data_IF_637867295641
#
_entry.id   IF_637867295641
#
_cell.length_a   1.000
_cell.length_b   1.000
_cell.length_c   1.000
_cell.angle_alpha   90.00
_cell.angle_beta   90.00
_cell.angle_gamma   90.00
#
_symmetry.space_group_name_H-M   'P 1'
#
loop_
_entity.id
_entity.type
_entity.pdbx_description
1 polymer ?
#
# COMPACT_ATOMS: atom_id res chain seq x y z
N UNK A 1 -48.33 0.03 68.37
CA UNK A 1 -47.41 -0.29 67.09
C UNK A 1 -46.80 -1.67 66.45
N UNK A 2 -47.35 -1.95 65.38
CA UNK A 2 -47.36 -3.31 64.32
C UNK A 2 -46.67 -2.75 63.26
N UNK A 3 -45.41 -2.68 62.74
CA UNK A 3 -44.63 -1.97 61.77
C UNK A 3 -45.29 -3.50 60.94
N UNK A 4 -45.56 -3.51 59.56
CA UNK A 4 -45.85 -4.50 58.43
C UNK A 4 -44.43 -3.75 57.50
N UNK A 5 -43.39 -4.64 57.24
CA UNK A 5 -42.21 -4.43 56.57
C UNK A 5 -43.29 -4.70 55.09
N UNK A 6 -42.69 -3.78 53.77
CA UNK A 6 -42.73 -4.15 52.46
C UNK A 6 -41.69 -4.41 51.72
N UNK A 7 -41.54 -5.55 51.06
CA UNK A 7 -40.44 -6.54 50.36
C UNK A 7 -40.65 -5.78 49.03
N UNK A 8 -39.42 -4.53 48.93
CA UNK A 8 -39.13 -4.39 47.50
C UNK A 8 -38.34 -4.70 46.58
N UNK A 9 -39.28 -5.59 45.55
CA UNK A 9 -38.89 -6.54 44.61
C UNK A 9 -38.13 -5.40 43.31
N UNK A 10 -36.65 -5.83 43.22
CA UNK A 10 -35.37 -4.75 42.15
C UNK A 10 -35.80 -6.17 41.39
N UNK A 11 -36.43 -5.47 39.74
CA UNK A 11 -36.65 -6.04 39.00
C UNK A 11 -34.94 -5.45 38.03
N UNK A 12 -34.41 -6.37 37.97
CA UNK A 12 -32.81 -5.81 36.92
C UNK A 12 -33.57 -5.91 35.45
N UNK A 13 -33.51 -4.65 34.51
CA UNK A 13 -33.91 -4.96 33.48
C UNK A 13 -32.01 -5.00 32.83
N UNK A 14 -32.00 -6.20 32.02
CA UNK A 14 -31.02 -6.63 31.20
C UNK A 14 -30.64 -6.09 29.98
N UNK A 15 -29.73 -4.86 29.83
CA UNK A 15 -29.68 -4.08 28.40
C UNK A 15 -28.51 -4.99 28.17
N UNK A 16 -29.31 -6.09 26.89
CA UNK A 16 -28.63 -6.33 26.10
C UNK A 16 -27.65 -5.58 24.89
N UNK A 17 -26.64 -5.06 25.07
CA UNK A 17 -25.86 -4.41 24.22
C UNK A 17 -25.65 -5.06 23.12
N UNK A 18 -26.25 -5.36 22.25
CA UNK A 18 -26.28 -6.07 20.90
C UNK A 18 -24.53 -4.65 20.24
N UNK A 19 -23.74 -6.17 20.50
CA UNK A 19 -22.57 -5.60 19.29
C UNK A 19 -22.74 -5.68 17.95
N UNK A 20 -23.57 -4.61 16.84
CA UNK A 20 -23.10 -4.28 15.79
C UNK A 20 -21.26 -4.35 15.70
N UNK A 21 -20.56 -6.20 15.62
CA UNK A 21 -19.53 -6.06 14.71
C UNK A 21 -19.90 -5.52 13.25
N UNK A 22 -19.72 -4.47 12.81
CA UNK A 22 -19.63 -4.30 11.44
C UNK A 22 -18.37 -4.63 11.04
N UNK A 23 -18.73 -5.91 10.41
CA UNK A 23 -17.41 -6.83 9.49
C UNK A 23 -17.46 -5.36 8.45
N UNK A 24 -16.29 -4.83 8.23
CA UNK A 24 -16.08 -4.17 7.53
C UNK A 24 -15.69 -4.62 6.14
N UNK A 25 -16.84 -4.96 5.18
CA UNK A 25 -17.02 -5.15 4.22
C UNK A 25 -15.85 -4.60 3.17
N UNK A 26 -15.07 -4.80 2.54
CA UNK A 26 -13.56 -4.66 1.51
C UNK A 26 -14.71 -3.73 0.37
N UNK A 27 -14.52 -2.98 0.35
CA UNK A 27 -15.14 -2.19 -1.09
C UNK A 27 -14.81 -3.15 -2.42
N UNK A 28 -16.02 -3.49 -2.76
CA UNK A 28 -16.51 -4.23 -3.61
C UNK A 28 -15.83 -3.48 -5.05
N UNK A 29 -15.04 -3.22 -6.12
CA UNK A 29 -14.77 -2.08 -6.99
C UNK A 29 -15.27 -3.12 -8.57
N UNK A 30 -16.75 -2.73 -9.12
CA UNK A 30 -16.71 -3.14 -10.65
C UNK A 30 -15.56 -3.07 -11.33
N UNK A 31 -14.08 -3.50 -11.68
CA UNK A 31 -13.48 -3.29 -12.15
C UNK A 31 -13.98 -3.88 -14.01
N UNK A 32 -13.29 -3.42 -14.98
CA UNK A 32 -13.26 -4.02 -16.55
C UNK A 32 -12.21 -4.85 -16.55
N UNK A 33 -12.40 -5.85 -15.94
CA UNK A 33 -11.66 -7.41 -16.25
C UNK A 33 -12.39 -7.90 -17.26
N UNK A 34 -11.14 -8.05 -18.25
CA UNK A 34 -10.86 -9.04 -19.82
C UNK A 34 -10.74 -10.09 -19.32
N UNK A 35 -11.65 -11.16 -19.62
CA UNK A 35 -11.50 -12.57 -19.15
C UNK A 35 -11.88 -13.92 -20.04
N UNK A 36 -11.00 -14.82 -19.93
CA UNK A 36 -10.82 -15.88 -20.85
C UNK A 36 -11.09 -17.17 -20.08
N UNK A 37 -11.87 -18.22 -20.42
CA UNK A 37 -11.91 -19.35 -19.58
C UNK A 37 -11.08 -20.53 -20.49
N UNK A 38 -10.33 -21.68 -20.29
CA UNK A 38 -9.72 -22.60 -20.86
C UNK A 38 -10.08 -23.80 -19.85
N UNK A 39 -11.13 -24.37 -19.55
CA UNK A 39 -11.50 -25.60 -19.05
C UNK A 39 -11.30 -25.50 -17.25
N UNK A 40 -10.90 -24.22 -17.00
CA UNK A 40 -11.55 -23.92 -15.52
C UNK A 40 -12.87 -22.88 -15.79
N UNK A 41 -13.82 -22.83 -14.99
CA UNK A 41 -15.11 -21.50 -14.61
C UNK A 41 -14.90 -20.79 -13.38
N UNK A 42 -14.79 -20.13 -13.66
CA UNK A 42 -14.74 -18.83 -12.14
C UNK A 42 -16.14 -17.54 -12.57
N UNK A 43 -17.38 -18.05 -12.00
CA UNK A 43 -18.45 -17.22 -11.51
C UNK A 43 -18.38 -15.62 -11.99
N UNK A 44 -17.58 -15.12 -11.29
CA UNK A 44 -16.79 -13.74 -10.81
C UNK A 44 -15.70 -13.38 -10.29
N UNK A 45 -15.22 -12.73 -11.51
CA UNK A 45 -13.86 -11.79 -11.09
C UNK A 45 -13.64 -10.57 -10.61
N UNK A 46 -12.88 -10.12 -9.55
CA UNK A 46 -12.98 -8.72 -9.12
C UNK A 46 -11.52 -8.12 -8.64
N UNK A 47 -11.20 -7.24 -8.65
CA UNK A 47 -10.02 -6.58 -7.45
C UNK A 47 -10.85 -6.16 -6.29
N UNK A 48 -10.19 -5.99 -5.45
CA UNK A 48 -10.41 -5.52 -4.05
C UNK A 48 -9.07 -5.11 -3.27
N UNK A 49 -9.13 -3.70 -2.70
CA UNK A 49 -8.30 -2.85 -1.91
C UNK A 49 -8.09 -3.11 -0.53
N UNK A 50 -7.11 -2.89 0.34
CA UNK A 50 -7.67 -2.54 1.35
C UNK A 50 -7.47 -0.88 1.84
N UNK A 51 -6.96 0.09 1.12
CA UNK A 51 -7.24 1.39 1.04
C UNK A 51 -8.39 1.69 -0.01
N UNK A 52 -8.88 3.25 0.36
CA UNK A 52 -10.41 3.94 -0.42
C UNK A 52 -9.06 4.15 -2.00
N UNK A 53 -9.73 3.73 -3.08
CA UNK A 53 -9.52 3.64 -4.67
C UNK A 53 -9.28 5.40 -4.92
N UNK A 54 -8.99 5.88 -5.66
CA UNK A 54 -9.19 7.50 -6.00
C UNK A 54 -10.39 7.17 -7.68
N UNK A 55 -9.98 6.13 -8.00
CA UNK A 55 -11.11 5.97 -9.27
C UNK A 55 -10.86 4.20 -9.78
N UNK A 56 -12.01 4.31 -10.87
CA UNK A 56 -11.91 2.62 -11.14
C UNK A 56 -10.53 2.83 -12.23
N UNK A 57 -10.25 1.55 -11.63
CA UNK A 57 -8.88 0.97 -12.21
C UNK A 57 -7.40 1.69 -11.57
N UNK A 58 -7.74 2.97 -10.99
CA UNK A 58 -6.60 3.62 -10.59
C UNK A 58 -6.38 3.34 -8.96
N UNK A 59 -4.77 3.51 -8.92
CA UNK A 59 -4.44 2.93 -7.78
C UNK A 59 -2.84 3.99 -6.98
N UNK A 60 -3.11 4.15 -6.25
CA UNK A 60 -1.86 5.27 -5.31
C UNK A 60 -0.60 4.06 -5.66
N UNK A 61 0.38 4.85 -5.48
CA UNK A 61 1.68 3.78 -5.38
C UNK A 61 2.17 3.14 -4.16
N UNK A 62 2.48 2.47 -4.36
CA UNK A 62 2.80 1.17 -3.15
C UNK A 62 1.77 0.55 -2.64
N UNK A 63 0.05 0.96 -2.94
CA UNK A 63 -0.91 0.50 -2.89
C UNK A 63 -0.49 -0.95 -3.38
N UNK A 64 -1.36 -1.94 -2.01
CA UNK A 64 -1.55 -2.95 -2.72
C UNK A 64 -3.08 -3.76 -3.24
N UNK A 65 -3.14 -4.43 -4.34
CA UNK A 65 -4.89 -5.03 -4.32
C UNK A 65 -4.58 -6.35 -4.56
N UNK A 66 -5.86 -6.99 -4.82
CA UNK A 66 -6.09 -8.45 -4.53
C UNK A 66 -6.98 -8.61 -6.26
N UNK A 67 -6.58 -9.61 -6.74
CA UNK A 67 -7.30 -9.93 -7.91
C UNK A 67 -8.01 -11.37 -6.80
N UNK A 68 -9.39 -11.17 -6.88
CA UNK A 68 -10.40 -12.01 -6.26
C UNK A 68 -11.18 -13.49 -7.74
N UNK A 69 -11.09 -14.22 -7.31
CA UNK A 69 -11.80 -15.92 -8.43
C UNK A 69 -12.61 -16.56 -7.54
N UNK A 70 -14.15 -16.14 -7.79
CA UNK A 70 -14.96 -16.65 -6.74
C UNK A 70 -15.84 -17.53 -7.95
N UNK A 71 -15.69 -18.87 -6.99
CA UNK A 71 -17.09 -20.06 -7.03
C UNK A 71 -16.33 -20.71 -8.62
N UNK A 72 -14.99 -20.93 -7.96
CA UNK A 72 -14.12 -21.72 -9.19
C UNK A 72 -14.51 -23.46 -9.11
N UNK A 73 -14.30 -23.74 -10.42
CA UNK A 73 -14.72 -25.18 -10.77
C UNK A 73 -13.76 -25.42 -12.11
N UNK A 74 -13.38 -26.96 -12.30
CA UNK A 74 -13.07 -27.52 -13.37
C UNK A 74 -11.75 -28.17 -13.37
N UNK A 75 -11.33 -28.07 -11.75
CA UNK A 75 -9.81 -28.74 -11.28
C UNK A 75 -9.79 -30.05 -11.17
N UNK A 76 -8.72 -30.98 -12.16
CA UNK A 76 -8.83 -32.22 -11.22
C UNK A 76 -8.56 -32.69 -10.17
N UNK A 77 -9.60 -32.89 -9.35
CA UNK A 77 -9.38 -33.38 -7.98
C UNK A 77 -8.42 -34.50 -7.71
N UNK A 78 -7.71 -34.43 -6.66
CA UNK A 78 -6.73 -35.41 -6.36
C UNK A 78 -7.17 -35.63 -4.42
N UNK A 79 -7.32 -36.92 -4.76
CA UNK A 79 -7.12 -36.77 -2.63
C UNK A 79 -8.35 -35.59 -2.38
N UNK A 80 -9.28 -35.23 -2.76
CA UNK A 80 -10.13 -34.21 -2.06
C UNK A 80 -9.44 -32.86 -2.22
N UNK A 81 -8.72 -32.77 -2.82
CA UNK A 81 -8.10 -31.16 -2.91
C UNK A 81 -7.89 -30.87 -4.93
N UNK A 82 -7.98 -29.35 -4.84
CA UNK A 82 -7.53 -28.72 -6.37
C UNK A 82 -6.14 -28.25 -5.77
N UNK A 83 -5.18 -28.09 -6.91
CA UNK A 83 -4.26 -27.89 -7.26
C UNK A 83 -3.66 -26.37 -7.79
N UNK A 84 -4.09 -25.60 -7.51
CA UNK A 84 -4.70 -24.22 -8.12
C UNK A 84 -3.35 -23.58 -8.22
N UNK A 85 -2.85 -22.50 -9.37
CA UNK A 85 -1.62 -21.87 -9.56
C UNK A 85 -2.22 -20.82 -10.31
N UNK A 86 -1.43 -19.66 -9.29
CA UNK A 86 -1.55 -18.43 -10.59
C UNK A 86 -0.41 -17.65 -10.48
N UNK A 87 -0.11 -16.96 -11.52
CA UNK A 87 1.12 -16.50 -12.67
C UNK A 87 0.12 -14.92 -12.59
N UNK A 88 1.24 -13.78 -12.25
CA UNK A 88 0.99 -12.15 -12.51
C UNK A 88 2.06 -11.99 -13.65
N UNK A 89 1.32 -11.18 -14.98
CA UNK A 89 2.69 -10.23 -15.72
C UNK A 89 1.90 -9.22 -15.37
N UNK A 90 3.16 -8.11 -14.81
CA UNK A 90 2.42 -6.41 -15.35
C UNK A 90 3.18 -5.90 -16.41
N UNK A 91 2.64 -5.44 -17.28
CA UNK A 91 3.68 -5.05 -18.65
C UNK A 91 2.93 -3.36 -18.97
N UNK A 92 4.03 -3.17 -18.66
CA UNK A 92 3.91 -1.12 -19.39
C UNK A 92 3.18 -0.95 -20.53
N UNK A 93 2.44 0.48 -20.83
CA UNK A 93 2.23 0.92 -21.92
C UNK A 93 2.58 0.19 -23.23
N UNK A 94 4.23 0.48 -23.22
CA UNK A 94 5.26 0.22 -24.40
C UNK A 94 5.38 -1.36 -24.75
N UNK A 95 4.47 -2.63 -24.07
CA UNK A 95 4.66 -3.68 -23.88
C UNK A 95 5.71 -4.09 -23.43
N UNK A 96 6.75 -3.69 -22.79
CA UNK A 96 7.46 -4.17 -21.78
C UNK A 96 7.25 -4.92 -20.40
N UNK A 97 7.35 -6.28 -20.40
CA UNK A 97 7.54 -7.07 -19.15
C UNK A 97 8.08 -6.31 -18.18
N UNK A 98 7.30 -6.12 -17.42
CA UNK A 98 8.21 -4.68 -15.90
C UNK A 98 8.14 -5.72 -14.55
N UNK A 99 6.73 -6.87 -14.42
CA UNK A 99 7.19 -8.03 -13.41
C UNK A 99 6.65 -9.18 -13.77
N UNK A 100 6.92 -10.11 -13.65
CA UNK A 100 6.40 -11.46 -13.90
C UNK A 100 6.63 -12.70 -12.30
N UNK A 101 5.37 -12.89 -11.72
CA UNK A 101 5.36 -13.78 -10.80
C UNK A 101 4.56 -14.72 -10.67
N UNK A 102 4.96 -16.01 -10.96
CA UNK A 102 5.14 -17.51 -11.23
C UNK A 102 5.08 -17.80 -9.25
N UNK A 103 4.12 -18.58 -9.33
CA UNK A 103 3.67 -19.28 -8.76
C UNK A 103 2.98 -18.94 -7.07
N UNK A 104 2.46 -18.12 -7.41
CA UNK A 104 1.91 -17.16 -6.15
C UNK A 104 0.88 -17.99 -5.18
N UNK A 105 0.16 -19.41 -5.14
CA UNK A 105 -0.14 -20.03 -4.42
C UNK A 105 1.21 -21.06 -3.54
N UNK A 106 2.30 -21.10 -4.02
CA UNK A 106 3.49 -21.78 -3.85
C UNK A 106 2.99 -23.56 -4.38
N UNK A 107 2.03 -23.88 -4.91
CA UNK A 107 2.24 -25.42 -5.80
C UNK A 107 1.20 -26.07 -3.98
N UNK A 108 0.62 -25.18 -3.33
CA UNK A 108 -0.22 -26.21 -2.49
C UNK A 108 -1.59 -26.92 -2.65
N UNK A 109 -1.67 -27.47 -2.54
CA UNK A 109 -3.16 -28.77 -2.54
C UNK A 109 -4.29 -27.85 -1.91
N UNK A 110 -5.50 -27.16 -1.98
CA UNK A 110 -6.24 -27.22 -1.28
C UNK A 110 -7.94 -27.52 -1.69
N UNK A 111 -8.35 -27.37 -0.47
CA UNK A 111 -9.61 -28.50 0.03
C UNK A 111 -10.65 -27.74 -1.14
N UNK A 112 -11.35 -28.52 -1.85
CA UNK A 112 -12.19 -28.56 -2.76
C UNK A 112 -13.12 -27.63 -2.60
N UNK A 113 -13.38 -27.04 -1.14
CA UNK A 113 -14.68 -26.22 -0.83
C UNK A 113 -14.34 -24.97 -0.97
N UNK A 114 -12.90 -24.34 -0.77
CA UNK A 114 -12.63 -22.90 -1.00
C UNK A 114 -13.15 -22.09 -2.00
N UNK A 115 -13.98 -21.76 -1.97
CA UNK A 115 -14.82 -20.62 -2.87
C UNK A 115 -14.23 -19.50 -3.57
N UNK A 116 -12.79 -19.13 -2.97
CA UNK A 116 -12.38 -17.73 -3.40
C UNK A 116 -10.90 -17.86 -3.47
N UNK A 117 -10.64 -17.98 -4.46
CA UNK A 117 -8.84 -17.95 -4.10
C UNK A 117 -8.50 -15.97 -5.03
N UNK A 118 -7.10 -15.67 -4.60
CA UNK A 118 -6.88 -14.54 -4.40
C UNK A 118 -5.48 -14.20 -5.01
N UNK A 119 -4.96 -13.69 -5.71
CA UNK A 119 -3.69 -12.93 -6.27
C UNK A 119 -3.45 -11.79 -5.50
N UNK A 120 -2.28 -11.31 -5.25
CA UNK A 120 -1.77 -10.18 -4.78
C UNK A 120 -0.94 -9.37 -5.46
N UNK A 121 -1.14 -8.62 -5.89
CA UNK A 121 -0.30 -7.71 -6.33
C UNK A 121 0.33 -6.40 -5.66
N UNK A 122 1.39 -5.81 -5.46
CA UNK A 122 1.90 -4.71 -4.65
C UNK A 122 2.43 -3.42 -6.39
N UNK A 123 2.31 -3.01 -5.91
CA UNK A 123 2.11 -1.64 -6.94
C UNK A 123 3.59 -0.34 -6.58
N UNK A 124 4.20 -1.20 -6.80
CA UNK A 124 5.64 -0.36 -5.92
C UNK A 124 6.78 -0.50 -7.43
N UNK A 125 7.83 -0.10 -7.35
CA UNK A 125 9.20 -0.82 -7.96
C UNK A 125 9.33 -1.69 -8.28
N UNK A 126 8.57 -1.92 -10.12
CA UNK A 126 9.49 -0.88 -11.27
C UNK A 126 7.96 -0.11 -11.83
N UNK A 127 6.76 -0.54 -11.12
CA UNK A 127 5.46 -0.22 -11.12
C UNK A 127 5.12 1.77 -10.39
N UNK A 128 5.71 2.73 -11.34
CA UNK A 128 5.70 4.36 -10.76
C UNK A 128 4.44 4.77 -11.39
N UNK A 129 4.30 5.70 -10.85
CA UNK A 129 2.86 6.66 -10.68
C UNK A 129 3.09 7.44 -11.78
N UNK A 130 1.83 7.85 -12.61
CA UNK A 130 1.76 8.76 -13.16
C UNK A 130 1.72 7.88 -14.71
N UNK A 131 1.87 6.63 -14.81
CA UNK A 131 1.71 5.53 -16.07
C UNK A 131 0.51 4.82 -15.46
N UNK A 132 0.03 3.76 -17.22
CA UNK A 132 -0.56 2.94 -16.79
C UNK A 132 0.23 1.61 -17.72
N UNK A 133 -0.47 0.68 -16.98
CA UNK A 133 0.00 -0.77 -17.19
C UNK A 133 -1.17 -1.87 -17.09
N UNK A 134 -0.61 -2.86 -17.50
CA UNK A 134 -1.71 -4.30 -17.60
C UNK A 134 -1.05 -5.25 -17.12
N UNK A 135 -1.98 -5.76 -15.86
CA UNK A 135 -2.04 -6.95 -15.12
C UNK A 135 -2.67 -8.16 -15.95
N UNK A 136 -1.83 -9.01 -16.51
CA UNK A 136 -2.35 -10.19 -16.63
C UNK A 136 -2.20 -11.51 -15.91
N UNK A 137 -3.34 -12.17 -15.61
CA UNK A 137 -3.54 -13.17 -14.80
C UNK A 137 -3.82 -14.79 -15.53
N UNK A 138 -3.10 -15.42 -15.01
CA UNK A 138 -2.84 -16.92 -15.52
C UNK A 138 -3.61 -17.88 -14.39
N UNK A 139 -4.58 -17.98 -14.07
CA UNK A 139 -4.73 -19.45 -12.86
C UNK A 139 -5.27 -20.48 -13.53
N UNK A 140 -4.26 -22.09 -13.06
CA UNK A 140 -4.12 -23.17 -13.51
C UNK A 140 -4.01 -24.02 -12.68
N UNK A 141 -4.85 -25.74 -13.30
CA UNK A 141 -4.36 -26.96 -12.34
C UNK A 141 -3.32 -27.53 -12.94
N UNK A 142 -2.32 -27.49 -11.49
CA UNK A 142 -1.07 -28.14 -11.86
C UNK A 142 -1.18 -29.51 -12.08
N UNK A 143 -2.24 -30.31 -11.91
CA UNK A 143 -2.34 -31.70 -12.04
C UNK A 143 -3.28 -32.28 -13.26
N UNK A 144 -4.00 -31.09 -14.37
CA UNK A 144 -4.77 -30.89 -15.23
C UNK A 144 -4.19 -30.08 -16.40
N UNK A 145 -4.91 -29.74 -17.42
CA UNK A 145 -4.81 -28.51 -18.73
C UNK A 145 -5.34 -28.01 -18.39
N UNK A 146 -6.44 -27.58 -17.12
CA UNK A 146 -6.97 -26.16 -17.73
C UNK A 146 -6.86 -24.74 -16.84
N UNK A 147 -7.23 -23.85 -17.91
CA UNK A 147 -6.23 -22.73 -16.98
C UNK A 147 -7.67 -21.67 -17.31
N UNK A 148 -7.60 -19.94 -16.61
CA UNK A 148 -8.44 -19.36 -16.62
C UNK A 148 -7.53 -18.10 -16.62
N UNK A 149 -7.61 -17.42 -17.56
CA UNK A 149 -7.17 -15.92 -17.68
C UNK A 149 -8.21 -14.54 -17.75
N UNK A 150 -7.36 -13.55 -16.80
CA UNK A 150 -7.81 -12.36 -16.57
C UNK A 150 -6.82 -11.38 -16.52
N UNK A 151 -7.40 -10.26 -17.46
CA UNK A 151 -6.62 -8.85 -17.99
C UNK A 151 -7.10 -7.50 -17.35
N UNK A 152 -6.48 -6.65 -16.60
CA UNK A 152 -7.05 -5.70 -16.80
C UNK A 152 -6.00 -4.25 -16.09
N UNK A 153 -6.06 -3.45 -17.28
CA UNK A 153 -5.80 -2.06 -17.47
C UNK A 153 -5.97 -1.20 -16.46
N UNK A 154 -4.93 -0.48 -16.06
CA UNK A 154 -4.77 0.36 -14.59
C UNK A 154 -3.61 1.38 -14.10
N UNK A 155 -4.21 2.17 -13.58
CA UNK A 155 -3.24 3.63 -13.62
C UNK A 155 -2.56 3.58 -12.12
N UNK A 156 -1.52 3.87 -12.18
CA UNK A 156 -1.30 4.20 -10.77
C UNK A 156 -0.77 5.94 -10.80
N UNK A 157 -1.01 6.80 -9.69
CA UNK A 157 -1.08 7.99 -9.16
C UNK A 157 -0.14 8.10 -7.95
N UNK A 158 0.22 9.40 -7.67
CA UNK A 158 1.30 9.53 -6.48
C UNK A 158 0.17 10.23 -5.44
N UNK A 159 0.33 10.03 -4.14
CA UNK A 159 -0.52 9.75 -3.38
C UNK A 159 -0.50 11.73 -3.26
N UNK A 160 -2.00 11.83 -2.75
CA UNK A 160 -2.39 13.81 -3.00
C UNK A 160 -2.39 14.42 -1.93
N UNK A 161 -1.83 13.49 -0.48
CA UNK A 161 -1.26 14.24 0.83
C UNK A 161 0.28 14.38 0.37
N UNK A 162 0.98 14.18 -0.54
CA UNK A 162 2.63 14.62 -0.73
C UNK A 162 2.49 15.67 -1.74
N UNK A 163 3.25 17.07 -1.69
CA UNK A 163 3.32 17.64 -2.22
C UNK A 163 4.75 17.50 -2.92
N UNK A 164 5.50 18.09 -4.29
CA UNK A 164 6.72 17.57 -4.14
C UNK A 164 7.34 18.96 -5.05
N UNK A 165 8.08 19.36 -4.54
CA UNK A 165 8.64 20.77 -5.20
C UNK A 165 10.08 20.62 -5.93
N UNK A 166 10.90 20.51 -7.04
CA UNK A 166 11.77 20.27 -7.50
C UNK A 166 12.59 21.41 -7.95
N UNK A 167 13.93 21.75 -7.54
CA UNK A 167 14.98 22.30 -7.92
C UNK A 167 16.13 22.04 -8.44
N UNK A 168 16.24 21.11 -9.70
CA UNK A 168 17.68 20.38 -10.18
C UNK A 168 17.89 19.02 -9.56
N UNK A 169 17.49 19.00 -8.48
CA UNK A 169 16.78 17.88 -7.49
C UNK A 169 15.82 17.00 -8.13
N UNK A 170 16.26 15.89 -8.43
CA UNK A 170 14.68 15.04 -8.79
C UNK A 170 14.75 13.86 -8.42
N UNK A 171 12.56 13.43 -8.31
CA UNK A 171 12.58 11.80 -7.44
C UNK A 171 11.33 11.51 -8.41
N UNK A 172 12.07 9.79 -8.36
CA UNK A 172 10.52 9.38 -9.03
C UNK A 172 9.09 9.33 -7.96
N UNK A 173 9.72 9.01 -7.31
CA UNK A 173 8.68 8.41 -6.13
C UNK A 173 8.74 9.09 -4.70
N UNK A 174 7.79 9.48 -3.86
CA UNK A 174 7.67 9.77 -2.64
C UNK A 174 6.62 9.37 -1.70
N UNK A 175 6.75 8.36 -0.75
CA UNK A 175 5.45 8.00 -0.23
C UNK A 175 5.53 7.58 1.10
N UNK A 176 4.80 7.56 2.02
CA UNK A 176 4.80 7.35 3.41
C UNK A 176 4.73 6.05 3.92
N UNK A 177 5.85 4.94 4.43
CA UNK A 177 6.27 3.87 4.37
C UNK A 177 6.06 3.59 6.19
N UNK A 178 6.00 2.45 6.61
CA UNK A 178 5.68 1.77 7.75
C UNK A 178 6.53 0.36 7.66
N UNK A 179 7.88 0.22 8.11
CA UNK A 179 8.64 -0.70 7.59
C UNK A 179 8.26 -2.31 8.83
N UNK A 180 7.42 -1.75 9.90
CA UNK A 180 7.20 -3.12 10.77
C UNK A 180 6.07 -3.62 10.07
N UNK A 181 4.96 -2.67 9.44
CA UNK A 181 4.16 -3.43 8.75
C UNK A 181 4.17 -3.80 7.26
N UNK A 182 5.20 -3.20 6.70
CA UNK A 182 5.71 -3.80 5.88
C UNK A 182 4.12 -3.08 4.16
N UNK A 183 4.43 -1.87 4.54
CA UNK A 183 2.36 -1.29 4.17
C UNK A 183 3.37 0.25 4.15
N UNK A 184 2.52 0.73 2.30
CA UNK A 184 2.76 2.35 2.15
C UNK A 184 1.27 2.52 2.46
N UNK A 185 1.51 3.79 3.05
CA UNK A 185 0.05 4.80 3.38
C UNK A 185 -0.35 5.69 2.39
N UNK A 186 -1.78 5.79 1.98
CA UNK A 186 -1.68 6.50 0.94
C UNK A 186 -3.06 7.17 1.34
N UNK A 187 -3.45 6.82 2.65
CA UNK A 187 -4.89 7.93 3.48
C UNK A 187 -4.46 9.27 3.79
N UNK A 188 -2.94 9.43 4.34
CA UNK A 188 -2.50 10.44 4.77
C UNK A 188 -2.82 10.23 6.68
N UNK A 189 -3.14 9.00 7.14
CA UNK A 189 -4.08 8.12 8.44
C UNK A 189 -2.40 7.45 8.63
N UNK A 190 -1.64 7.93 10.19
CA UNK A 190 -1.13 7.12 10.97
C UNK A 190 -1.21 7.34 12.44
N UNK A 191 -0.61 5.95 12.67
CA UNK A 191 -1.09 5.55 13.88
C UNK A 191 0.21 6.27 15.03
N UNK A 192 -0.75 6.83 16.13
CA UNK A 192 0.39 7.03 17.21
C UNK A 192 1.39 5.87 17.59
N UNK A 193 2.63 6.56 18.00
CA UNK A 193 3.39 5.15 18.42
C UNK A 193 4.04 4.33 17.28
N UNK A 194 4.10 4.76 15.89
CA UNK A 194 4.48 4.05 14.60
C UNK A 194 5.35 4.40 14.07
N UNK A 195 6.49 4.04 13.90
CA UNK A 195 7.52 4.32 12.72
C UNK A 195 7.12 4.08 11.27
N UNK A 196 6.88 5.46 11.06
CA UNK A 196 7.10 6.14 9.46
C UNK A 196 8.07 6.61 9.11
N UNK A 197 7.97 6.29 7.83
CA UNK A 197 9.25 7.26 6.79
C UNK A 197 8.40 7.58 5.74
N UNK A 198 8.64 8.80 5.27
CA UNK A 198 9.07 9.18 4.29
C UNK A 198 9.74 9.23 3.22
N UNK A 199 9.93 8.45 2.31
CA UNK A 199 10.96 7.60 1.52
C UNK A 199 10.72 8.19 0.24
N UNK A 200 12.07 8.58 -0.47
CA UNK A 200 12.61 9.03 -1.53
C UNK A 200 13.27 8.42 -2.12
N UNK A 201 12.52 7.43 -3.55
CA UNK A 201 12.67 6.90 -4.61
C UNK A 201 13.56 6.98 -5.66
N UNK A 202 14.64 6.54 -6.23
CA UNK A 202 15.47 7.11 -7.48
C UNK A 202 15.47 8.44 -7.23
N UNK A 203 16.38 8.62 -6.67
CA UNK A 203 17.31 10.88 -7.04
C UNK A 203 17.98 10.50 -8.04
N UNK A 204 17.35 11.56 -8.60
CA UNK A 204 18.60 12.49 -9.90
C UNK A 204 18.76 13.47 -9.84
N UNK A 205 19.95 13.68 -10.57
CA UNK A 205 19.92 15.59 -10.56
C UNK A 205 21.16 15.77 -9.90
N UNK A 206 21.73 15.26 -8.64
CA UNK A 206 22.80 15.49 -7.85
C UNK A 206 23.91 15.74 -8.70
N UNK A 207 24.96 15.78 -8.18
CA UNK A 207 26.94 15.98 -8.41
C UNK A 207 26.99 15.21 -7.92
N UNK A 208 28.09 14.18 -8.31
CA UNK A 208 29.25 13.51 -8.06
C UNK A 208 30.75 14.49 -8.21
N UNK A 209 31.58 14.54 -6.40
CA UNK A 209 32.18 15.59 -6.47
C UNK A 209 33.69 14.29 -5.99
N UNK A 210 34.90 14.59 -6.09
CA UNK A 210 35.52 13.41 -5.57
C UNK A 210 35.16 11.83 -5.45
N UNK A 211 34.41 11.41 -6.24
CA UNK A 211 33.56 10.44 -6.30
C UNK A 211 32.64 10.16 -5.38
N UNK A 212 32.29 10.98 -4.75
CA UNK A 212 31.42 11.39 -3.60
C UNK A 212 30.10 11.88 -3.97
N UNK A 213 28.63 11.19 -3.76
CA UNK A 213 27.71 12.12 -3.08
C UNK A 213 27.25 12.79 -2.06
N UNK A 214 26.80 13.60 -1.63
CA UNK A 214 26.70 14.73 -0.20
C UNK A 214 25.56 15.03 0.04
N UNK A 215 24.65 14.20 0.36
CA UNK A 215 23.06 14.82 0.39
C UNK A 215 22.98 15.37 1.80
N UNK A 216 22.32 16.48 2.01
CA UNK A 216 22.07 16.95 3.12
C UNK A 216 20.29 16.70 2.67
N UNK A 217 19.71 16.89 4.20
CA UNK A 217 18.01 16.62 4.97
C UNK A 217 17.78 17.46 5.70
N UNK A 218 17.03 18.55 5.77
CA UNK A 218 16.54 19.10 6.45
C UNK A 218 14.55 18.32 6.60
N UNK A 219 14.68 18.64 8.15
CA UNK A 219 13.31 17.99 8.40
C UNK A 219 12.71 18.76 9.37
N UNK A 220 11.23 19.45 9.33
CA UNK A 220 10.29 20.10 10.36
C UNK A 220 9.27 19.75 10.17
N UNK A 221 8.43 19.92 11.09
CA UNK A 221 7.23 18.78 11.54
C UNK A 221 6.37 20.05 12.45
N UNK A 222 5.32 20.45 12.18
CA UNK A 222 4.78 21.47 12.84
C UNK A 222 3.20 20.61 12.47
N UNK A 223 2.79 21.11 14.17
CA UNK A 223 0.91 20.43 14.06
C UNK A 223 0.11 21.99 13.80
N UNK A 224 -1.02 21.28 13.27
CA UNK A 224 -2.21 22.65 12.89
C UNK A 224 -2.23 23.99 13.75
N UNK A 225 -1.75 24.07 14.97
CA UNK A 225 -1.22 25.07 15.43
C UNK A 225 -0.49 25.76 15.26
N UNK A 226 0.67 25.56 14.55
CA UNK A 226 1.91 25.78 14.40
C UNK A 226 2.92 25.51 15.21
N UNK A 227 2.42 24.79 16.10
CA UNK A 227 3.74 23.97 17.14
C UNK A 227 4.36 23.30 16.87
N UNK A 228 5.51 23.40 16.54
CA UNK A 228 6.80 22.40 16.34
C UNK A 228 6.95 21.38 16.87
N UNK A 229 6.99 19.95 16.16
CA UNK A 229 7.13 18.72 16.59
C UNK A 229 8.52 18.30 16.93
N UNK A 230 9.20 18.44 15.77
CA UNK A 230 10.39 18.36 15.64
C UNK A 230 11.39 19.38 14.53
N UNK A 231 12.60 19.49 14.62
CA UNK A 231 13.30 19.93 13.30
C UNK A 231 14.86 19.47 13.86
N UNK A 232 14.91 19.08 12.55
CA UNK A 232 16.65 19.03 11.88
C UNK A 232 17.36 19.64 10.99
N UNK A 233 17.99 20.24 11.03
CA UNK A 233 18.70 20.73 9.85
C UNK A 233 19.78 20.05 8.88
N UNK A 234 19.89 19.43 9.51
CA UNK A 234 20.81 18.24 8.55
C UNK A 234 20.51 16.78 9.24
N UNK A 235 19.92 16.11 8.89
CA UNK A 235 19.53 14.63 9.53
C UNK A 235 21.07 13.44 8.48
N UNK A 236 21.49 14.59 7.51
CA UNK A 236 22.29 13.52 6.70
C UNK A 236 23.40 13.96 6.88
N UNK A 237 23.95 14.73 8.12
CA UNK A 237 25.42 15.28 8.42
C UNK A 237 26.50 14.04 8.76
N UNK A 238 27.37 14.62 7.67
CA UNK A 238 28.44 13.62 7.87
C UNK A 238 28.40 11.87 6.96
N UNK A 239 26.97 12.18 6.14
CA UNK A 239 26.75 10.80 4.90
C UNK A 239 27.05 11.04 4.15
N UNK A 240 27.87 10.30 2.82
CA UNK A 240 27.93 10.35 1.61
C UNK A 240 27.78 8.83 1.20
N UNK A 241 27.51 8.89 -0.30
CA UNK A 241 27.32 7.56 -1.12
C UNK A 241 27.78 7.79 -2.34
N UNK A 242 28.59 6.43 -2.67
CA UNK A 242 29.68 6.18 -3.69
C UNK A 242 28.76 6.33 -4.94
N UNK A 243 27.74 5.73 -4.43
CA UNK A 243 26.10 5.80 -5.80
C UNK A 243 25.16 5.28 -4.90
N UNK A 244 24.07 6.31 -5.62
CA UNK A 244 22.80 5.69 -5.27
C UNK A 244 22.09 4.85 -5.99
N UNK A 245 21.72 3.61 -5.93
CA UNK A 245 20.85 2.54 -7.04
C UNK A 245 19.86 2.67 -6.67
N UNK A 246 18.71 2.07 -7.49
CA UNK A 246 17.74 2.02 -8.05
C UNK A 246 16.99 1.59 -6.60
N UNK A 247 17.40 0.24 -6.21
CA UNK A 247 17.12 -0.06 -4.62
C UNK A 247 17.13 0.65 -3.46
N UNK A 248 18.13 1.78 -3.55
CA UNK A 248 18.57 2.68 -2.70
C UNK A 248 17.16 3.59 -2.29
N UNK A 249 16.92 3.87 -0.83
CA UNK A 249 15.81 4.71 -0.67
C UNK A 249 15.92 5.40 0.71
N UNK A 250 16.04 7.15 0.25
CA UNK A 250 16.77 8.30 1.09
C UNK A 250 15.41 8.33 1.98
N UNK A 251 15.82 8.15 2.94
CA UNK A 251 13.98 8.55 4.00
C UNK A 251 14.54 9.24 5.37
N UNK A 252 13.31 9.77 5.54
CA UNK A 252 13.21 10.76 6.50
C UNK A 252 11.72 9.53 7.57
N UNK A 253 12.32 9.32 8.86
CA UNK A 253 11.55 9.13 9.96
C UNK A 253 11.27 9.84 10.64
N UNK A 254 9.91 9.55 11.16
CA UNK A 254 9.00 10.05 12.36
C UNK A 254 8.40 9.34 13.39
N UNK A 255 8.43 9.52 14.20
CA UNK A 255 7.46 8.85 15.15
C UNK A 255 6.26 10.05 16.04
N UNK A 256 5.27 9.36 15.86
CA UNK A 256 4.35 10.68 16.74
C UNK A 256 3.58 10.19 18.19
N UNK A 257 4.50 10.16 19.16
CA UNK A 257 3.43 10.28 20.60
C UNK A 257 2.30 10.80 20.89
N UNK A 258 1.43 10.12 21.53
CA UNK A 258 0.46 10.36 22.17
C UNK A 258 0.61 11.65 23.16
N UNK A 259 -0.35 12.87 22.82
CA UNK A 259 -0.05 14.07 23.20
C UNK A 259 -1.13 15.24 22.94
N UNK A 260 -0.68 16.33 23.34
CA UNK A 260 -1.58 17.45 22.73
C UNK A 260 -1.14 18.09 21.67
N UNK A 261 -1.32 16.89 20.19
CA UNK A 261 -1.40 17.35 18.81
C UNK A 261 -2.19 17.89 18.21
N UNK A 262 -2.81 18.92 17.09
CA UNK A 262 -3.53 19.32 16.56
C UNK A 262 -2.92 18.91 14.67
N UNK A 263 -4.29 17.65 14.88
CA UNK A 263 -4.50 17.42 13.16
C UNK A 263 -4.94 18.69 11.99
N UNK A 264 -4.50 19.02 11.53
CA UNK A 264 -3.16 17.84 10.44
C UNK A 264 -2.00 18.10 10.97
N UNK A 265 -0.98 17.15 10.76
CA UNK A 265 0.45 17.56 10.89
C UNK A 265 0.92 17.96 9.55
N UNK A 266 1.86 18.36 9.19
CA UNK A 266 2.85 19.04 8.55
C UNK A 266 3.62 18.36 8.38
N UNK A 267 4.65 17.93 7.78
CA UNK A 267 5.72 16.82 7.80
C UNK A 267 6.48 17.16 6.93
N UNK A 268 7.83 18.62 6.48
CA UNK A 268 8.36 18.71 5.72
C UNK A 268 9.88 18.04 5.70
N UNK A 269 9.91 18.08 4.39
CA UNK A 269 11.44 17.49 3.91
C UNK A 269 12.54 17.97 3.09
N UNK A 270 13.14 18.71 3.24
CA UNK A 270 13.95 18.78 2.17
C UNK A 270 15.40 18.78 1.60
N UNK A 271 15.55 17.97 0.70
CA UNK A 271 16.86 17.06 0.66
C UNK A 271 17.79 18.66 -0.22
N UNK A 272 18.95 18.13 -0.76
CA UNK A 272 19.61 19.03 -1.47
C UNK A 272 21.09 18.23 -1.23
N UNK A 273 21.41 18.56 -2.76
CA UNK A 273 22.94 17.81 -2.96
C UNK A 273 24.10 19.15 -2.32
N UNK A 274 24.45 18.32 -1.54
CA UNK A 274 25.79 19.50 -0.83
C UNK A 274 27.08 19.82 -1.83
N UNK A 275 27.29 19.22 -3.20
CA UNK A 275 27.67 19.53 -4.12
C UNK A 275 27.52 20.34 -5.42
N UNK A 276 26.52 20.97 -5.34
CA UNK A 276 25.29 21.89 -5.99
C UNK A 276 24.41 22.42 -5.59
N UNK A 277 23.42 23.64 -6.06
CA UNK A 277 22.03 24.18 -5.49
C UNK A 277 21.19 23.18 -6.05
N UNK A 278 21.03 21.88 -6.34
CA UNK A 278 20.41 21.35 -6.35
C UNK A 278 19.69 20.39 -5.33
N UNK A 279 18.28 20.80 -4.85
CA UNK A 279 17.59 20.39 -4.32
C UNK A 279 16.08 20.11 -4.38
N UNK A 280 15.20 19.55 -3.17
CA UNK A 280 13.72 19.23 -4.11
C UNK A 280 12.78 19.25 -2.57
N UNK A 281 11.89 19.72 -1.82
CA UNK A 281 11.13 19.45 -1.08
C UNK A 281 9.92 18.51 -1.06
N UNK A 282 10.07 17.85 -0.31
CA UNK A 282 8.19 16.68 0.00
C UNK A 282 7.64 17.44 1.31
N UNK A 283 6.55 17.69 1.45
CA UNK A 283 5.76 17.93 2.33
C UNK A 283 4.20 16.71 2.65
N UNK A 284 4.42 16.73 3.59
CA UNK A 284 3.06 15.57 3.83
C UNK A 284 2.31 15.74 4.80
N UNK A 285 0.86 16.14 4.40
CA UNK A 285 0.09 16.36 5.40
C UNK A 285 -0.69 15.02 5.97
N UNK A 286 -0.17 14.59 7.41
CA UNK A 286 -1.31 13.35 7.85
C UNK A 286 -1.94 13.81 8.84
N UNK A 287 -2.49 12.93 9.05
CA UNK A 287 -3.82 12.99 10.34
C UNK A 287 -2.82 11.60 11.23
N UNK A 288 -2.77 12.25 12.92
CA UNK A 288 -2.77 11.16 13.61
C UNK A 288 -3.79 10.67 14.16
N UNK A 289 -3.93 9.44 14.49
CA UNK A 289 -4.88 8.97 15.33
C UNK A 289 -4.63 7.20 16.34
#
# INVERSE_FOLDING_TARGET
MKTTFKALTIIILGFLVACNTKTSEKPHVDNTLKTRAEGLAVDTVFVSTEAVQPGENTFFYGQTFYTNFKDISGFKIVNGDYFPELEVVVVSKAGTVLLENKNLFGGLGQPQDVSTLHGLLILANPIFSGDTYTARYKLYDTKGDAAYFSEMDFKVIQDPHIEIEENGLKVREVYLFNKFKDKVFTDGIVGFDESISLDFQLLEGYKIKNNKIELGMEIHVTDAAGVEITKSKDALENHSYDVIRDEDVIQSTLILTKGRLKNPITWQVRLWDKNSDAELTATATITAK
#
